data_IF_133652740836
#
_entry.id   IF_133652740836
#
_cell.length_a   1.000
_cell.length_b   1.000
_cell.length_c   1.000
_cell.angle_alpha   90.00
_cell.angle_beta   90.00
_cell.angle_gamma   90.00
#
_symmetry.space_group_name_H-M   'P 1'
#
loop_
_entity.id
_entity.type
_entity.pdbx_description
1 polymer ?
#
# COMPACT_ATOMS: atom_id res chain seq x y z
N UNK A 1 5.31 0.45 33.50
CA UNK A 1 5.33 1.08 32.39
C UNK A 1 5.98 0.91 31.51
N UNK A 2 5.65 0.52 30.14
CA UNK A 2 6.01 0.53 28.81
C UNK A 2 6.66 1.37 28.08
N UNK A 3 8.53 1.37 28.23
CA UNK A 3 9.17 2.36 27.52
C UNK A 3 8.46 2.39 25.78
N UNK A 4 8.98 4.01 25.63
CA UNK A 4 8.52 4.02 23.87
C UNK A 4 9.75 4.18 23.03
N UNK A 5 10.03 3.49 22.16
CA UNK A 5 10.77 3.56 21.34
C UNK A 5 11.12 4.18 20.52
N UNK A 6 11.72 5.18 21.17
CA UNK A 6 12.47 6.69 20.86
C UNK A 6 14.20 6.32 20.85
N UNK A 7 14.50 6.20 19.48
CA UNK A 7 15.91 5.78 19.53
C UNK A 7 16.85 5.12 20.17
N UNK A 8 17.25 4.26 19.75
CA UNK A 8 18.68 3.24 20.05
C UNK A 8 19.64 3.99 18.77
N UNK A 9 19.76 4.79 18.37
CA UNK A 9 20.80 5.01 17.31
C UNK A 9 21.57 6.73 17.30
N UNK A 10 22.69 6.47 16.77
CA UNK A 10 23.66 7.48 16.70
C UNK A 10 23.13 8.83 15.73
N UNK A 11 23.66 9.39 15.83
CA UNK A 11 23.23 10.52 14.88
C UNK A 11 23.65 10.76 12.98
N UNK A 12 25.18 9.69 13.57
CA UNK A 12 25.80 9.02 12.36
C UNK A 12 24.79 7.78 11.46
N UNK A 13 24.15 7.14 11.99
CA UNK A 13 23.53 6.02 12.00
C UNK A 13 21.97 6.07 11.84
N UNK A 14 21.47 7.22 12.57
CA UNK A 14 20.22 8.24 11.43
C UNK A 14 20.56 8.68 10.63
N UNK A 15 21.23 9.78 9.97
CA UNK A 15 21.49 10.23 8.90
C UNK A 15 21.84 8.72 7.73
N UNK A 16 22.52 8.03 7.97
CA UNK A 16 22.16 6.56 7.04
C UNK A 16 20.75 6.00 6.70
N UNK A 17 20.22 6.23 7.95
CA UNK A 17 18.48 5.51 7.74
C UNK A 17 17.84 6.40 7.16
N UNK A 18 18.21 8.09 7.26
CA UNK A 18 17.39 8.27 6.60
C UNK A 18 17.68 8.86 5.30
N UNK A 19 19.18 8.41 4.68
CA UNK A 19 19.36 8.58 3.41
C UNK A 19 18.48 7.01 2.64
N UNK A 20 19.04 6.06 3.29
CA UNK A 20 18.30 4.67 3.24
C UNK A 20 16.55 5.00 2.55
N UNK A 21 15.95 5.72 3.76
CA UNK A 21 14.35 5.76 3.53
C UNK A 21 14.35 6.52 2.22
N UNK A 22 14.91 7.81 2.15
CA UNK A 22 14.51 8.62 0.65
C UNK A 22 14.94 7.61 -0.54
N UNK A 23 16.10 7.22 -0.52
CA UNK A 23 15.84 6.11 -1.89
C UNK A 23 14.83 5.11 -1.85
N UNK A 24 14.40 4.46 -1.24
CA UNK A 24 13.59 3.48 -0.59
C UNK A 24 12.17 4.01 -1.41
N UNK A 25 12.09 5.59 -0.88
CA UNK A 25 10.56 6.21 -1.06
C UNK A 25 10.64 6.50 -2.86
N UNK A 26 11.58 6.78 -3.31
CA UNK A 26 12.04 6.60 -4.63
C UNK A 26 11.73 5.41 -5.37
N UNK A 27 12.36 4.77 -4.84
CA UNK A 27 12.39 3.42 -5.64
C UNK A 27 10.94 3.01 -5.55
N UNK A 28 10.00 3.09 -4.09
CA UNK A 28 8.15 2.93 -4.25
C UNK A 28 7.22 3.64 -5.24
N UNK A 29 7.79 4.25 -5.11
CA UNK A 29 7.05 5.17 -6.31
C UNK A 29 6.91 5.14 -7.53
N UNK A 30 8.85 4.73 -8.13
CA UNK A 30 8.67 4.57 -9.63
C UNK A 30 8.11 2.92 -9.46
N UNK A 31 8.46 2.28 -8.40
CA UNK A 31 7.25 1.08 -8.86
C UNK A 31 6.10 1.03 -9.01
N UNK A 32 5.45 2.41 -8.12
CA UNK A 32 4.03 2.26 -7.99
C UNK A 32 3.58 3.19 -9.53
N UNK A 33 4.33 3.57 -9.79
CA UNK A 33 4.36 4.68 -11.51
C UNK A 33 4.13 3.45 -12.50
N UNK A 34 5.20 2.64 -12.30
CA UNK A 34 5.17 1.42 -13.57
C UNK A 34 4.12 0.54 -13.27
N UNK A 35 3.25 0.29 -12.26
CA UNK A 35 2.44 -0.84 -12.18
C UNK A 35 1.14 -0.24 -11.85
N UNK A 36 0.28 0.39 -12.79
CA UNK A 36 -0.56 0.96 -13.33
C UNK A 36 -1.78 0.19 -12.52
N UNK A 37 -1.65 -1.31 -12.65
CA UNK A 37 -2.46 -2.10 -12.16
C UNK A 37 -2.62 -2.56 -10.68
N UNK A 38 -1.84 -1.77 -10.09
CA UNK A 38 -1.79 -1.66 -8.10
C UNK A 38 -2.02 -0.52 -7.92
N UNK A 39 -2.18 0.83 -8.75
CA UNK A 39 -3.39 1.70 -8.64
C UNK A 39 -4.57 1.69 -8.88
N UNK A 40 -4.91 1.06 -9.97
CA UNK A 40 -6.18 0.47 -10.03
C UNK A 40 -6.82 -0.55 -9.26
N UNK A 41 -6.13 -1.65 -8.86
CA UNK A 41 -6.77 -2.48 -7.85
C UNK A 41 -7.02 -1.48 -6.29
N UNK A 42 -6.19 -0.62 -6.28
CA UNK A 42 -6.17 0.18 -4.68
C UNK A 42 -7.56 1.17 -4.83
N UNK A 43 -7.82 1.81 -5.99
CA UNK A 43 -8.77 2.58 -6.13
C UNK A 43 -10.21 1.71 -5.90
N UNK A 44 -9.89 0.98 -6.66
CA UNK A 44 -11.34 0.16 -6.65
C UNK A 44 -11.75 -0.76 -5.18
N UNK A 45 -10.68 -0.95 -4.72
CA UNK A 45 -10.71 -1.30 -3.19
C UNK A 45 -11.23 -0.09 -2.54
N UNK A 46 -10.91 0.58 -2.51
CA UNK A 46 -11.60 1.86 -1.81
C UNK A 46 -12.87 2.28 -1.70
N UNK A 47 -13.61 2.85 -3.42
CA UNK A 47 -14.54 3.02 -3.87
C UNK A 47 -15.62 1.56 -3.37
N UNK A 48 -15.04 0.95 -3.64
CA UNK A 48 -16.02 -0.34 -2.80
C UNK A 48 -16.14 -0.82 -1.16
N UNK A 49 -14.84 -0.36 -0.41
CA UNK A 49 -14.63 0.10 0.73
C UNK A 49 -15.74 1.36 1.19
N UNK A 50 -15.57 2.36 0.23
CA UNK A 50 -16.54 3.57 0.95
C UNK A 50 -18.26 3.41 0.65
N UNK A 51 -17.98 2.44 -0.79
CA UNK A 51 -19.84 2.37 -1.16
C UNK A 51 -20.39 1.69 0.00
N UNK A 52 -20.17 0.17 0.44
CA UNK A 52 -20.26 -1.55 1.43
C UNK A 52 -20.02 -1.10 3.01
N UNK A 53 -19.27 0.20 3.07
CA UNK A 53 -19.21 0.73 4.14
C UNK A 53 -19.46 -0.36 5.40
N UNK A 54 -18.45 -1.39 4.92
CA UNK A 54 -18.35 -2.80 6.11
C UNK A 54 -17.87 -2.45 7.43
N UNK A 55 -18.69 -3.28 8.56
CA UNK A 55 -18.03 -3.00 9.56
C UNK A 55 -16.67 -3.88 10.27
N UNK A 56 -16.46 -4.56 9.31
CA UNK A 56 -14.91 -5.15 9.38
C UNK A 56 -13.84 -5.02 8.16
N UNK A 57 -13.05 -3.95 8.02
CA UNK A 57 -12.48 -3.42 6.63
C UNK A 57 -11.54 -4.35 6.53
N UNK A 58 -10.70 -5.04 7.55
CA UNK A 58 -9.94 -5.79 7.11
C UNK A 58 -10.16 -7.65 6.48
N UNK A 59 -11.38 -7.71 6.74
CA UNK A 59 -12.16 -9.11 6.54
C UNK A 59 -12.36 -8.53 4.96
N UNK A 60 -13.40 -7.49 5.11
CA UNK A 60 -13.64 -6.71 3.40
C UNK A 60 -12.01 -7.09 2.38
N UNK A 61 -11.44 -6.65 3.22
CA UNK A 61 -9.68 -6.27 2.16
C UNK A 61 -9.45 -7.88 1.95
N UNK A 62 -9.44 -8.69 3.04
CA UNK A 62 -9.07 -10.44 2.69
C UNK A 62 -10.17 -10.49 1.23
N UNK A 63 -11.32 -10.54 1.24
CA UNK A 63 -12.53 -11.44 0.77
C UNK A 63 -12.21 -10.81 -1.06
N UNK A 64 -11.73 -9.24 -0.60
CA UNK A 64 -11.55 -8.18 -1.56
C UNK A 64 -10.36 -8.71 -2.45
N UNK A 65 -9.19 -8.92 -2.13
CA UNK A 65 -7.68 -9.08 -2.84
C UNK A 65 -7.81 -10.56 -2.58
N UNK A 66 -8.85 -11.18 -2.55
CA UNK A 66 -7.99 -13.08 -2.61
C UNK A 66 -9.38 -13.81 -3.61
N UNK A 67 -10.30 -12.37 -4.10
CA UNK A 67 -11.39 -12.91 -5.28
C UNK A 67 -10.54 -13.36 -6.82
N UNK A 68 -10.52 -14.64 -6.71
CA UNK A 68 -10.61 -15.24 -7.97
C UNK A 68 -10.47 -14.19 -9.29
N UNK A 69 -11.79 -13.41 -9.52
CA UNK A 69 -11.80 -12.16 -10.74
C UNK A 69 -10.88 -11.13 -10.35
N UNK A 70 -10.51 -10.72 -9.60
CA UNK A 70 -9.77 -9.77 -8.85
C UNK A 70 -8.68 -9.32 -10.35
N UNK A 71 -7.91 -9.93 -11.01
CA UNK A 71 -7.36 -9.82 -12.21
C UNK A 71 -7.56 -9.42 -13.02
N UNK A 72 -8.89 -10.70 -13.48
CA UNK A 72 -9.40 -10.28 -14.65
C UNK A 72 -10.27 -8.58 -14.45
N UNK A 73 -10.60 -8.26 -13.42
CA UNK A 73 -11.47 -7.20 -13.44
C UNK A 73 -10.44 -5.48 -13.56
N UNK A 74 -9.47 -6.22 -12.59
CA UNK A 74 -7.98 -5.19 -13.00
C UNK A 74 -7.20 -4.70 -14.29
N UNK A 75 -7.65 -5.77 -15.07
CA UNK A 75 -6.60 -5.81 -16.56
C UNK A 75 -7.78 -5.19 -17.66
N UNK A 76 -9.32 -5.24 -17.00
CA UNK A 76 -10.42 -5.02 -18.04
C UNK A 76 -10.40 -3.07 -17.57
N UNK A 77 -9.90 -3.01 -16.40
CA UNK A 77 -10.13 -1.58 -16.31
C UNK A 77 -9.07 -0.83 -16.63
N UNK A 78 -7.81 -1.08 -16.76
CA UNK A 78 -6.73 -0.83 -17.35
C UNK A 78 -6.74 -0.35 -19.07
N UNK A 79 -7.88 -1.24 -19.56
CA UNK A 79 -7.90 -1.13 -20.90
C UNK A 79 -8.67 -0.57 -21.14
N UNK A 80 -9.41 0.45 -20.51
CA UNK A 80 -10.40 1.47 -20.82
C UNK A 80 -9.99 2.98 -20.44
#
# INVERSE_FOLDING_TARGET
MPAEPASILNAEQQAKVDSAKVAQQMKNEKYLREHPEIHTMLSKFVNSALEKRPEDILKFAGDFFTAPDLKENVEADMAQ
#
